data_IF_047378180907
#
_entry.id   IF_047378180907
#
_cell.length_a   1.000
_cell.length_b   1.000
_cell.length_c   1.000
_cell.angle_alpha   90.00
_cell.angle_beta   90.00
_cell.angle_gamma   90.00
#
_symmetry.space_group_name_H-M   'P 1'
#
loop_
_entity.id
_entity.type
_entity.pdbx_description
1 polymer ?
#
# COMPACT_ATOMS: atom_id res chain seq x y z
N UNK A 1 -16.45 3.81 19.91
CA UNK A 1 -15.79 2.95 18.80
C UNK A 1 -15.20 3.16 17.81
N UNK A 2 -15.70 3.92 17.10
CA UNK A 2 -15.87 3.82 15.07
C UNK A 2 -14.41 4.44 14.82
N UNK A 3 -13.93 5.69 15.84
CA UNK A 3 -12.84 6.28 15.24
C UNK A 3 -11.44 4.96 15.29
N UNK A 4 -11.49 4.22 15.91
CA UNK A 4 -10.38 3.75 16.43
C UNK A 4 -10.25 2.78 15.06
N UNK A 5 -11.22 2.34 14.88
CA UNK A 5 -11.26 0.91 13.78
C UNK A 5 -10.97 2.10 12.40
N UNK A 6 -11.75 3.25 12.40
CA UNK A 6 -11.07 4.19 10.76
C UNK A 6 -9.72 4.73 11.26
N UNK A 7 -9.02 4.69 12.08
CA UNK A 7 -7.84 5.23 12.18
C UNK A 7 -6.39 4.13 11.60
N UNK A 8 -7.22 2.91 12.04
CA UNK A 8 -6.73 1.72 11.68
C UNK A 8 -6.31 0.88 10.20
N UNK A 9 -8.00 1.53 9.57
CA UNK A 9 -8.09 1.23 8.47
C UNK A 9 -7.36 2.09 7.16
N UNK A 10 -7.48 3.43 7.68
CA UNK A 10 -6.34 4.70 7.15
C UNK A 10 -4.36 3.88 7.07
N UNK A 11 -4.25 3.40 8.69
CA UNK A 11 -2.46 2.82 8.69
C UNK A 11 -2.77 1.48 7.87
N UNK A 12 -3.58 0.82 7.63
CA UNK A 12 -3.21 -0.07 7.02
C UNK A 12 -3.52 0.15 5.62
N UNK A 13 -4.67 1.23 4.93
CA UNK A 13 -4.29 1.12 3.69
C UNK A 13 -3.05 2.41 3.03
N UNK A 14 -2.79 3.22 4.35
CA UNK A 14 -1.52 4.15 3.55
C UNK A 14 -0.62 2.89 3.58
N UNK A 15 -0.34 2.02 4.37
CA UNK A 15 1.04 0.40 4.51
C UNK A 15 1.11 -0.16 2.84
N UNK A 16 -0.63 -0.29 2.59
CA UNK A 16 -0.56 -1.42 1.08
C UNK A 16 -0.34 -0.41 -0.10
N UNK A 17 -0.67 0.90 0.17
CA UNK A 17 -0.32 1.41 -1.51
C UNK A 17 0.72 1.83 -1.36
N UNK A 18 1.98 2.09 -0.22
CA UNK A 18 3.19 2.27 -0.67
C UNK A 18 3.68 0.69 -0.34
N UNK A 19 2.93 -0.10 -0.65
CA UNK A 19 3.19 -1.46 -0.79
C UNK A 19 3.40 -1.93 -2.59
N UNK A 20 2.45 -1.03 -2.80
CA UNK A 20 2.10 -1.26 -4.33
C UNK A 20 2.41 -0.20 -5.17
N UNK A 21 2.73 1.04 -4.48
CA UNK A 21 2.83 2.19 -5.42
C UNK A 21 4.69 1.92 -5.71
N UNK A 22 5.43 1.17 -4.59
CA UNK A 22 6.70 0.99 -4.83
C UNK A 22 7.30 0.11 -5.72
N UNK A 23 6.30 -0.83 -5.84
CA UNK A 23 6.21 -2.09 -6.78
C UNK A 23 5.35 -1.48 -8.35
N UNK A 24 4.76 -0.69 -8.19
CA UNK A 24 4.74 -0.37 -9.72
C UNK A 24 5.72 0.86 -10.19
N UNK A 25 5.95 1.46 -9.33
CA UNK A 25 7.14 2.39 -9.47
C UNK A 25 8.52 2.08 -9.59
N UNK A 26 8.60 0.56 -9.44
CA UNK A 26 9.97 0.40 -8.88
C UNK A 26 11.10 0.54 -9.67
N UNK A 27 11.04 0.68 -11.20
CA UNK A 27 11.71 1.28 -12.36
C UNK A 27 12.05 2.82 -12.45
N UNK A 28 11.40 3.39 -12.11
CA UNK A 28 11.48 4.71 -12.03
C UNK A 28 11.66 5.00 -10.65
N UNK A 29 11.36 4.73 -9.34
CA UNK A 29 12.09 4.63 -8.07
C UNK A 29 14.11 4.60 -8.29
N UNK A 30 14.18 3.43 -8.90
CA UNK A 30 15.85 2.93 -9.05
C UNK A 30 16.52 4.24 -10.05
N UNK A 31 15.88 4.55 -10.93
CA UNK A 31 16.46 5.96 -11.51
C UNK A 31 16.67 7.26 -10.67
N UNK A 32 15.11 7.31 -9.99
CA UNK A 32 15.77 8.55 -9.06
C UNK A 32 16.43 8.80 -8.41
N UNK A 33 16.75 7.54 -7.64
CA UNK A 33 17.56 6.88 -6.58
C UNK A 33 18.72 7.05 -7.09
N UNK A 34 19.35 6.89 -8.45
CA UNK A 34 20.50 7.04 -8.82
C UNK A 34 20.62 8.15 -9.97
N UNK A 35 20.22 9.17 -9.80
CA UNK A 35 20.29 10.98 -10.24
C UNK A 35 21.60 11.57 -9.14
N UNK A 36 22.16 12.04 -9.81
CA UNK A 36 23.23 13.02 -9.22
C UNK A 36 22.91 13.63 -8.34
N UNK A 37 22.11 14.40 -8.47
CA UNK A 37 20.54 15.21 -7.46
C UNK A 37 20.17 14.62 -6.64
N UNK A 38 19.96 13.25 -6.53
CA UNK A 38 19.04 12.51 -5.14
C UNK A 38 20.18 12.71 -3.87
N UNK A 39 19.89 13.57 -3.01
CA UNK A 39 21.01 13.76 -1.66
C UNK A 39 19.96 14.00 -0.77
N UNK A 40 20.65 14.01 0.84
CA UNK A 40 20.17 14.86 1.88
C UNK A 40 18.37 14.48 2.22
N UNK A 41 17.45 15.21 2.02
CA UNK A 41 16.51 15.54 2.04
C UNK A 41 15.36 15.12 0.92
N UNK A 42 15.97 14.61 -0.26
CA UNK A 42 15.27 14.15 -1.48
C UNK A 42 14.60 12.63 -1.04
N UNK A 43 15.08 11.61 -0.04
CA UNK A 43 14.46 10.84 0.40
C UNK A 43 13.18 10.67 1.62
N UNK A 44 13.23 11.68 2.29
CA UNK A 44 11.82 12.06 3.26
C UNK A 44 10.77 12.87 1.79
N UNK A 45 11.70 13.32 1.65
CA UNK A 45 10.32 14.16 0.59
C UNK A 45 9.52 12.76 -0.46
N UNK A 46 10.30 11.81 -1.25
CA UNK A 46 10.37 11.42 -1.93
C UNK A 46 8.76 10.57 -0.83
N UNK A 47 9.15 9.67 0.39
CA UNK A 47 8.93 8.97 1.14
C UNK A 47 7.14 9.45 1.20
N UNK A 48 7.08 10.85 1.82
CA UNK A 48 6.38 11.65 2.12
C UNK A 48 5.28 12.15 0.79
N UNK A 49 5.81 12.45 -0.23
CA UNK A 49 5.20 12.59 -1.71
C UNK A 49 4.35 11.35 -1.92
N UNK A 50 4.98 9.96 -1.82
CA UNK A 50 4.52 8.87 -1.99
C UNK A 50 3.05 8.93 -1.17
N UNK A 51 3.36 9.22 0.27
CA UNK A 51 2.73 8.92 1.51
C UNK A 51 1.30 9.74 0.75
N UNK A 52 1.51 10.76 0.47
CA UNK A 52 0.90 11.96 0.62
C UNK A 52 -0.10 11.43 -0.88
N UNK A 53 -0.36 10.43 -1.82
CA UNK A 53 -1.03 10.07 -2.68
C UNK A 53 -2.20 9.26 -2.10
N UNK A 54 -1.71 8.72 -0.90
CA UNK A 54 -3.53 8.16 -0.16
C UNK A 54 -4.37 9.62 0.09
N UNK A 55 -4.39 10.53 -0.22
CA UNK A 55 -5.48 11.73 0.33
C UNK A 55 -6.06 11.65 -0.90
N UNK A 56 -5.86 10.80 -2.52
CA UNK A 56 -6.79 10.49 -3.48
C UNK A 56 -8.10 9.83 -2.97
N UNK A 57 -7.71 8.77 -2.33
CA UNK A 57 -8.89 7.93 -1.77
C UNK A 57 -9.17 8.27 -0.46
N UNK A 58 -11.42 8.66 -0.49
CA UNK A 58 -11.76 8.12 0.58
C UNK A 58 -12.28 7.86 1.69
N UNK A 59 -11.70 7.83 2.93
CA UNK A 59 -12.31 6.78 4.07
C UNK A 59 -13.02 5.64 3.36
N UNK A 60 -14.16 6.04 3.10
CA UNK A 60 -15.31 4.50 2.30
C UNK A 60 -14.17 4.09 1.50
N UNK A 61 -13.39 4.83 0.62
CA UNK A 61 -12.90 3.74 -0.58
C UNK A 61 -11.32 3.09 -0.43
N UNK A 62 -10.87 3.88 0.66
CA UNK A 62 -9.56 3.30 1.86
C UNK A 62 -10.26 1.90 2.14
N UNK A 63 -11.23 1.85 2.93
CA UNK A 63 -12.20 0.43 3.64
C UNK A 63 -12.54 -0.82 2.79
N UNK A 64 -12.80 0.20 1.59
CA UNK A 64 -13.60 -0.82 0.07
C UNK A 64 -12.17 -1.79 -0.56
N UNK A 65 -11.34 -0.83 -0.74
CA UNK A 65 -9.92 -1.59 -0.80
C UNK A 65 -9.82 -2.37 0.09
N UNK A 66 -9.53 -2.23 1.09
CA UNK A 66 -8.96 -3.09 2.05
C UNK A 66 -9.87 -4.39 2.27
N UNK A 67 -11.24 -3.95 2.38
CA UNK A 67 -11.88 -5.39 2.48
C UNK A 67 -11.80 -6.47 1.14
N UNK A 68 -11.68 -6.08 0.17
CA UNK A 68 -11.50 -6.12 -1.30
C UNK A 68 -10.21 -7.11 -1.06
N UNK A 69 -9.02 -6.63 -0.55
CA UNK A 69 -7.85 -7.16 -0.56
C UNK A 69 -7.83 -8.25 0.20
N UNK A 70 -8.57 -8.60 1.60
CA UNK A 70 -8.72 -8.89 2.72
C UNK A 70 -9.83 -10.65 1.71
N UNK A 71 -10.31 -10.62 0.91
CA UNK A 71 -11.23 -11.17 0.40
C UNK A 71 -10.56 -12.15 -0.51
N UNK A 72 -10.24 -11.37 -1.51
CA UNK A 72 -8.73 -12.25 -2.23
C UNK A 72 -7.72 -13.06 -1.66
N UNK A 73 -7.62 -12.53 -0.43
CA UNK A 73 -6.53 -13.66 0.76
C UNK A 73 -7.00 -14.65 0.78
N UNK A 74 -8.61 -14.58 1.24
CA UNK A 74 -9.22 -15.64 1.81
C UNK A 74 -9.06 -16.93 0.28
N UNK A 75 -9.73 -16.50 -0.52
CA UNK A 75 -10.04 -17.61 -1.35
C UNK A 75 -8.37 -18.50 -2.12
N UNK A 76 -7.68 -17.81 -1.86
CA UNK A 76 -5.97 -18.92 -1.96
C UNK A 76 -5.61 -19.60 -1.00
N UNK A 77 -6.52 -19.70 0.58
CA UNK A 77 -5.87 -20.81 0.97
C UNK A 77 -6.79 -21.51 1.22
N UNK A 78 -7.92 -22.17 0.61
CA UNK A 78 -8.75 -23.04 0.97
C UNK A 78 -8.91 -23.84 -0.09
N UNK A 79 -7.97 -23.99 -1.35
CA UNK A 79 -7.38 -24.51 -2.48
C UNK A 79 -6.18 -25.63 -2.11
N UNK A 80 -5.51 -25.55 -0.85
CA UNK A 80 -4.36 -26.03 -0.55
C UNK A 80 -4.85 -27.81 -0.06
N UNK A 81 -5.78 -27.91 0.37
CA UNK A 81 -6.22 -29.05 1.17
C UNK A 81 -7.11 -29.64 1.02
N UNK A 82 -7.44 -30.13 -0.88
CA UNK A 82 -8.14 -31.02 -1.44
C UNK A 82 -7.09 -31.69 -2.53
N UNK A 83 -5.71 -31.75 -2.39
CA UNK A 83 -4.86 -32.87 -2.96
C UNK A 83 -4.31 -33.62 -1.68
N UNK A 84 -4.41 -34.11 -1.58
CA UNK A 84 -4.32 -35.56 -0.35
C UNK A 84 -5.42 -36.17 0.47
N UNK A 85 -6.17 -36.74 -0.63
CA UNK A 85 -6.97 -37.90 -0.05
C UNK A 85 -7.10 -38.92 -1.40
#
# INVERSE_FOLDING_TARGET
>A
MGKITDQKTEADFTSYYLQQSTKEFAEDLDKIRNADDFKGDALPMLIRSLQQGTSMFSATDQKRIMEAKQTSSVGERTDSEKESA
#
